data_IF_494164890844
#
_entry.id   IF_494164890844
#
_cell.length_a   1.000
_cell.length_b   1.000
_cell.length_c   1.000
_cell.angle_alpha   90.00
_cell.angle_beta   90.00
_cell.angle_gamma   90.00
#
_symmetry.space_group_name_H-M   'P 1'
#
loop_
_entity.id
_entity.type
_entity.pdbx_description
1 polymer ?
#
# COMPACT_ATOMS: atom_id res chain seq x y z
N UNK A 1 -46.71 32.86 -28.76
CA UNK A 1 -46.13 31.47 -29.36
C UNK A 1 -44.92 31.19 -28.20
N UNK A 2 -44.90 29.85 -27.05
CA UNK A 2 -44.04 29.77 -26.31
C UNK A 2 -43.19 28.28 -26.72
N UNK A 3 -41.96 28.60 -26.90
CA UNK A 3 -41.01 27.54 -27.85
C UNK A 3 -40.50 26.93 -26.44
N UNK A 4 -41.18 26.09 -26.33
CA UNK A 4 -40.69 24.64 -25.33
C UNK A 4 -39.13 23.76 -25.56
N UNK A 5 -37.88 23.96 -25.32
CA UNK A 5 -37.26 23.24 -25.74
C UNK A 5 -36.67 22.02 -24.75
N UNK A 6 -36.80 20.82 -25.30
CA UNK A 6 -37.31 19.99 -24.59
C UNK A 6 -35.62 19.61 -24.89
N UNK A 7 -34.66 19.72 -23.75
CA UNK A 7 -33.26 18.89 -23.22
C UNK A 7 -33.17 17.66 -23.03
N UNK A 8 -32.97 16.60 -24.23
CA UNK A 8 -33.18 15.39 -24.03
C UNK A 8 -31.57 14.63 -23.18
N UNK A 9 -31.69 14.56 -22.09
CA UNK A 9 -30.29 14.08 -21.03
C UNK A 9 -29.96 12.97 -21.78
N UNK A 10 -28.99 12.77 -22.92
CA UNK A 10 -28.69 11.30 -22.83
C UNK A 10 -27.34 10.68 -22.37
N UNK A 11 -28.16 9.95 -20.83
CA UNK A 11 -27.36 9.06 -20.39
C UNK A 11 -26.21 7.94 -21.02
N UNK A 12 -25.36 8.16 -21.46
CA UNK A 12 -24.24 7.30 -21.72
C UNK A 12 -23.95 6.36 -21.29
N UNK A 13 -24.66 4.93 -21.32
CA UNK A 13 -24.18 3.67 -20.38
C UNK A 13 -22.93 3.45 -21.08
N UNK A 14 -21.85 3.97 -20.02
CA UNK A 14 -20.98 2.72 -20.41
C UNK A 14 -21.11 1.11 -19.94
N UNK A 15 -21.11 0.64 -21.43
CA UNK A 15 -21.37 -0.55 -21.15
C UNK A 15 -19.91 -1.45 -20.41
N UNK A 16 -19.42 -1.80 -19.14
CA UNK A 16 -18.50 -1.70 -18.23
C UNK A 16 -18.55 -3.70 -18.91
N UNK A 17 -17.16 -3.97 -19.75
CA UNK A 17 -17.05 -5.41 -20.26
C UNK A 17 -16.33 -5.81 -18.68
N UNK A 18 -16.89 -6.86 -18.69
CA UNK A 18 -16.68 -8.39 -17.32
C UNK A 18 -15.26 -8.82 -18.40
N UNK A 19 -14.55 -9.15 -17.49
CA UNK A 19 -13.04 -10.18 -17.87
C UNK A 19 -13.52 -11.81 -17.50
N UNK A 20 -12.65 -12.38 -18.31
CA UNK A 20 -13.25 -13.87 -17.61
C UNK A 20 -11.67 -14.33 -18.06
N UNK A 21 -10.89 -14.79 -16.76
CA UNK A 21 -9.11 -15.53 -16.88
C UNK A 21 -9.60 -16.85 -16.43
N UNK A 22 -9.09 -17.73 -18.04
CA UNK A 22 -8.79 -18.96 -17.66
C UNK A 22 -7.57 -19.21 -16.83
N UNK A 23 -7.55 -20.05 -16.08
CA UNK A 23 -6.20 -20.54 -15.19
C UNK A 23 -6.30 -22.03 -15.31
N UNK A 24 -5.47 -22.66 -15.08
CA UNK A 24 -4.61 -24.13 -14.92
C UNK A 24 -5.71 -24.46 -13.40
N UNK A 25 -5.09 -23.90 -12.91
CA UNK A 25 -5.51 -24.18 -11.32
C UNK A 25 -5.67 -22.71 -10.26
N UNK A 26 -6.25 -22.29 -9.66
CA UNK A 26 -6.01 -21.51 -8.00
C UNK A 26 -6.13 -21.77 -7.25
N UNK A 27 -5.40 -21.52 -5.90
CA UNK A 27 -5.12 -21.86 -4.92
C UNK A 27 -6.48 -21.12 -3.81
N UNK A 28 -7.17 -22.06 -3.46
CA UNK A 28 -7.92 -21.64 -2.46
C UNK A 28 -7.74 -21.69 -1.31
N UNK A 29 -6.97 -20.72 -0.62
CA UNK A 29 -6.64 -20.01 0.62
C UNK A 29 -7.58 -20.00 1.58
N UNK A 30 -8.89 -20.54 1.97
CA UNK A 30 -10.14 -20.83 2.29
C UNK A 30 -10.31 -22.07 2.82
N UNK A 31 -9.89 -23.15 1.62
CA UNK A 31 -10.19 -24.33 2.04
C UNK A 31 -8.89 -24.86 1.92
N UNK A 32 -8.02 -24.12 1.88
CA UNK A 32 -6.43 -25.47 1.73
C UNK A 32 -6.58 -25.82 0.73
N UNK A 33 -6.82 -26.32 -0.76
CA UNK A 33 -7.11 -26.55 -1.86
C UNK A 33 -6.45 -25.84 -3.05
N UNK A 34 -5.88 -26.82 -3.94
CA UNK A 34 -5.70 -26.03 -5.33
C UNK A 34 -6.97 -27.02 -6.22
N UNK A 35 -7.68 -25.41 -6.95
CA UNK A 35 -8.52 -26.25 -7.62
C UNK A 35 -8.08 -26.29 -9.31
N UNK A 36 -8.48 -26.88 -9.57
CA UNK A 36 -8.17 -27.04 -11.25
C UNK A 36 -8.87 -26.85 -12.03
N UNK A 37 -8.73 -26.22 -13.35
CA UNK A 37 -9.38 -25.99 -14.68
C UNK A 37 -10.07 -24.43 -14.17
N UNK A 38 -10.25 -23.65 -13.98
CA UNK A 38 -10.98 -22.92 -13.45
C UNK A 38 -10.84 -21.57 -13.92
N UNK A 39 -12.57 -20.77 -13.75
CA UNK A 39 -12.61 -19.58 -14.62
C UNK A 39 -12.77 -18.34 -13.87
N UNK A 40 -12.30 -17.31 -13.53
CA UNK A 40 -12.33 -16.02 -12.39
C UNK A 40 -13.21 -15.43 -13.45
N UNK A 41 -14.01 -14.43 -13.00
CA UNK A 41 -14.80 -13.69 -13.53
C UNK A 41 -14.95 -12.55 -12.73
N UNK A 42 -14.45 -11.33 -13.45
CA UNK A 42 -13.89 -10.01 -12.97
C UNK A 42 -15.51 -9.17 -13.57
N UNK A 43 -16.15 -8.69 -12.61
CA UNK A 43 -16.80 -7.29 -12.59
C UNK A 43 -16.32 -6.12 -11.73
N UNK A 44 -16.43 -5.17 -12.51
CA UNK A 44 -15.71 -3.69 -12.07
C UNK A 44 -14.63 -3.78 -11.19
N UNK A 45 -13.87 -4.69 -11.49
CA UNK A 45 -12.58 -4.62 -10.95
C UNK A 45 -12.40 -5.55 -9.65
N UNK A 46 -13.41 -6.30 -9.67
CA UNK A 46 -13.88 -7.33 -8.46
C UNK A 46 -13.83 -8.74 -8.65
N UNK A 47 -13.35 -9.46 -8.15
CA UNK A 47 -14.01 -10.91 -8.67
C UNK A 47 -15.38 -10.88 -8.10
N UNK A 48 -16.34 -11.22 -9.09
CA UNK A 48 -17.55 -11.64 -9.00
C UNK A 48 -17.38 -13.58 -8.92
N UNK A 49 -17.47 -13.86 -9.29
CA UNK A 49 -17.13 -15.47 -9.32
C UNK A 49 -15.87 -16.50 -9.93
N UNK A 50 -15.67 -17.28 -9.12
CA UNK A 50 -15.22 -18.03 -9.58
C UNK A 50 -15.93 -20.06 -9.56
N UNK A 51 -15.46 -20.33 -11.05
CA UNK A 51 -16.28 -20.92 -11.76
C UNK A 51 -14.87 -22.84 -11.64
N UNK A 52 -15.21 -23.63 -11.03
CA UNK A 52 -14.98 -25.02 -11.46
C UNK A 52 -14.98 -25.25 -12.64
N UNK A 53 -14.38 -25.01 -14.03
CA UNK A 53 -14.47 -25.75 -15.42
C UNK A 53 -14.47 -24.20 -15.84
N UNK A 54 -13.97 -24.14 -17.35
CA UNK A 54 -13.73 -23.32 -18.14
C UNK A 54 -15.35 -22.78 -18.77
N UNK A 55 -15.86 -21.71 -18.47
CA UNK A 55 -17.20 -21.60 -18.48
C UNK A 55 -17.07 -20.76 -20.34
N UNK A 56 -18.06 -21.18 -20.91
CA UNK A 56 -18.32 -20.27 -22.37
C UNK A 56 -18.12 -18.95 -22.12
N UNK A 57 -17.33 -18.34 -23.17
CA UNK A 57 -17.21 -16.79 -23.40
C UNK A 57 -18.37 -16.65 -24.43
N UNK A 58 -19.34 -15.52 -23.64
CA UNK A 58 -20.30 -15.09 -24.49
C UNK A 58 -20.24 -13.62 -24.90
N UNK A 59 -20.38 -13.16 -25.96
CA UNK A 59 -19.26 -12.41 -26.98
C UNK A 59 -19.28 -11.01 -26.67
N UNK A 60 -18.98 -10.60 -25.06
CA UNK A 60 -19.59 -9.26 -24.05
C UNK A 60 -17.82 -9.12 -23.33
N UNK A 61 -17.44 -10.18 -23.48
CA UNK A 61 -16.21 -9.94 -21.90
C UNK A 61 -14.65 -10.37 -22.53
N UNK A 62 -14.15 -9.25 -21.98
CA UNK A 62 -12.38 -9.46 -22.31
C UNK A 62 -12.00 -11.17 -21.65
N UNK A 63 -11.65 -11.70 -22.86
CA UNK A 63 -10.83 -13.14 -22.36
C UNK A 63 -9.40 -13.26 -22.40
N UNK A 64 -9.00 -13.44 -21.37
CA UNK A 64 -7.61 -13.54 -20.93
C UNK A 64 -7.16 -15.14 -20.70
N UNK A 65 -6.60 -15.64 -21.01
CA UNK A 65 -5.99 -16.89 -21.04
C UNK A 65 -4.85 -17.17 -20.34
N UNK A 66 -4.93 -18.35 -19.51
CA UNK A 66 -3.55 -18.65 -18.80
C UNK A 66 -3.53 -19.86 -18.20
N UNK A 67 -4.42 -20.72 -18.99
CA UNK A 67 -4.14 -22.18 -18.75
C UNK A 67 -2.86 -22.37 -19.01
N UNK A 68 -1.80 -21.84 -18.73
CA UNK A 68 -1.06 -22.32 -18.41
C UNK A 68 0.06 -22.13 -17.35
N UNK A 69 -0.91 -21.27 -16.67
CA UNK A 69 -0.69 -20.86 -14.79
C UNK A 69 -1.42 -21.27 -13.88
N UNK A 70 -0.54 -21.23 -13.14
CA UNK A 70 -1.47 -21.27 -11.52
C UNK A 70 -1.83 -20.31 -11.27
N UNK A 71 -2.76 -19.59 -10.02
CA UNK A 71 -2.87 -18.04 -9.53
C UNK A 71 -3.20 -18.85 -8.23
N UNK A 72 -3.06 -17.60 -7.66
CA UNK A 72 -3.35 -17.34 -5.94
C UNK A 72 -3.25 -15.76 -5.44
N UNK A 73 -4.09 -15.95 -4.79
CA UNK A 73 -4.19 -14.33 -3.47
C UNK A 73 -2.87 -13.46 -3.99
N UNK A 74 -3.02 -12.51 -4.49
CA UNK A 74 -1.35 -11.94 -4.00
C UNK A 74 -0.92 -11.73 -2.35
N UNK A 75 0.66 -11.55 -2.39
CA UNK A 75 0.85 -11.63 -1.11
C UNK A 75 0.65 -10.77 -0.40
N UNK A 76 1.26 -10.80 0.64
CA UNK A 76 1.00 -9.48 1.95
C UNK A 76 1.93 -9.49 2.58
N UNK A 77 2.88 -8.19 2.51
CA UNK A 77 4.35 -7.98 3.51
C UNK A 77 3.97 -7.05 4.28
N UNK A 78 3.73 -7.83 6.23
CA UNK A 78 3.01 -6.89 7.29
C UNK A 78 4.04 -5.85 7.76
N UNK A 79 5.09 -6.15 6.86
CA UNK A 79 6.37 -4.97 7.47
C UNK A 79 7.54 -4.63 6.35
N UNK A 80 6.88 -3.29 5.79
CA UNK A 80 7.71 -2.70 4.62
C UNK A 80 8.06 -1.28 5.37
N UNK A 81 9.71 -0.76 4.26
CA UNK A 81 9.98 0.50 4.89
C UNK A 81 10.18 0.83 3.30
N UNK A 82 9.66 1.49 2.54
CA UNK A 82 9.62 2.35 1.19
C UNK A 82 10.68 3.02 1.07
N UNK A 83 10.55 4.50 2.08
CA UNK A 83 11.66 5.40 1.64
C UNK A 83 12.87 5.17 2.13
N UNK A 84 13.12 3.72 2.56
CA UNK A 84 14.57 3.72 3.22
C UNK A 84 15.49 2.51 2.08
N UNK A 85 16.55 2.23 0.95
CA UNK A 85 17.26 1.88 0.72
C UNK A 85 18.28 1.45 1.49
N UNK A 86 18.49 -0.08 2.35
CA UNK A 86 19.42 -0.05 2.94
C UNK A 86 21.07 -0.55 1.80
N UNK A 87 21.44 0.90 1.60
CA UNK A 87 22.58 0.63 1.37
C UNK A 87 23.56 0.49 2.57
N UNK A 88 24.94 -0.31 2.24
CA UNK A 88 25.88 -0.15 3.00
C UNK A 88 26.34 1.39 3.79
N UNK A 89 26.61 0.67 5.08
CA UNK A 89 26.64 2.38 5.70
C UNK A 89 28.01 3.40 5.36
N UNK A 90 28.91 2.73 4.17
CA UNK A 90 29.73 3.16 4.34
C UNK A 90 29.27 4.19 2.28
N UNK A 91 28.36 3.76 1.62
CA UNK A 91 27.64 4.07 0.80
C UNK A 91 26.29 5.39 0.65
N UNK A 92 25.47 5.37 1.90
CA UNK A 92 24.79 6.24 2.14
C UNK A 92 25.11 7.50 2.20
N UNK A 93 24.25 8.42 1.29
CA UNK A 93 24.55 9.72 1.45
C UNK A 93 24.40 10.54 2.61
N UNK A 94 25.04 11.36 3.02
CA UNK A 94 25.14 11.70 4.34
C UNK A 94 23.43 12.22 4.83
N UNK A 95 22.47 12.62 3.42
CA UNK A 95 21.23 13.25 3.33
C UNK A 95 20.68 12.66 2.57
N UNK A 96 19.31 11.94 2.02
CA UNK A 96 18.31 12.24 1.61
C UNK A 96 17.16 13.32 1.34
N UNK A 97 16.78 14.04 0.71
CA UNK A 97 16.21 14.99 0.67
C UNK A 97 14.44 13.62 0.99
N UNK A 98 13.76 14.51 1.07
CA UNK A 98 12.50 13.49 1.41
C UNK A 98 11.52 13.61 -0.21
N UNK A 99 12.08 14.33 -0.81
CA UNK A 99 11.45 14.86 -2.09
C UNK A 99 12.16 13.31 -3.02
N UNK A 100 13.52 12.94 -2.46
CA UNK A 100 14.32 12.17 -3.24
C UNK A 100 13.69 10.74 -2.29
N UNK A 101 13.35 10.72 -1.17
CA UNK A 101 12.82 9.50 -0.95
C UNK A 101 11.28 8.88 -1.32
N UNK A 102 10.61 10.13 -1.69
CA UNK A 102 9.14 9.62 -2.44
C UNK A 102 9.48 9.38 -3.58
N UNK A 103 10.59 9.64 -4.43
CA UNK A 103 10.43 9.10 -6.25
C UNK A 103 11.63 7.74 -5.93
N UNK A 104 12.43 7.27 -4.99
CA UNK A 104 12.60 6.33 -4.53
C UNK A 104 11.91 5.28 -4.19
N UNK A 105 10.85 5.17 -3.36
CA UNK A 105 9.55 4.86 -2.84
C UNK A 105 8.63 4.39 -4.02
N UNK A 106 8.36 5.39 -4.89
CA UNK A 106 7.77 4.94 -6.18
C UNK A 106 8.05 3.41 -6.79
N UNK A 107 9.16 3.85 -7.35
CA UNK A 107 10.54 2.46 -7.80
C UNK A 107 10.41 1.27 -7.18
N UNK A 108 9.99 1.20 -5.65
CA UNK A 108 10.13 0.10 -4.39
C UNK A 108 8.67 -0.59 -4.50
N UNK A 109 7.94 0.53 -4.89
CA UNK A 109 6.28 0.10 -4.85
C UNK A 109 6.16 -0.65 -5.86
N UNK A 110 6.47 -0.28 -7.21
CA UNK A 110 6.29 -0.97 -8.11
C UNK A 110 7.03 -2.24 -8.10
N UNK A 111 7.92 -2.49 -7.85
CA UNK A 111 9.09 -3.66 -7.97
C UNK A 111 8.09 -4.71 -6.73
N UNK A 112 7.97 -4.35 -5.83
CA UNK A 112 7.31 -4.55 -4.44
C UNK A 112 5.78 -5.85 -5.06
N UNK A 113 5.35 -4.80 -6.06
CA UNK A 113 4.31 -5.34 -6.26
C UNK A 113 4.54 -5.76 -7.51
N UNK A 114 5.41 -5.80 -8.57
CA UNK A 114 6.04 -7.22 -9.58
C UNK A 114 6.42 -8.64 -8.78
N UNK A 115 6.81 -8.35 -8.26
CA UNK A 115 6.99 -9.35 -6.89
C UNK A 115 6.27 -10.07 -6.41
N UNK A 116 4.54 -9.86 -6.51
CA UNK A 116 3.49 -10.32 -6.45
C UNK A 116 2.88 -9.79 -4.99
N UNK A 117 3.46 -9.03 -4.51
CA UNK A 117 2.78 -8.35 -2.81
C UNK A 117 1.81 -7.26 -3.27
N UNK A 118 0.88 -7.56 -3.09
CA UNK A 118 -0.35 -6.73 -3.37
C UNK A 118 -1.08 -5.86 -2.28
N UNK A 119 -0.50 -6.41 -1.06
CA UNK A 119 -1.25 -5.61 -0.09
C UNK A 119 0.04 -5.40 0.92
N UNK A 120 0.45 -4.35 1.04
CA UNK A 120 1.74 -3.87 2.50
C UNK A 120 1.12 -3.34 3.62
N UNK A 121 2.07 -3.30 4.64
CA UNK A 121 1.81 -2.51 6.11
C UNK A 121 3.03 -2.03 5.93
N UNK A 122 3.55 -0.74 5.38
CA UNK A 122 4.18 0.28 6.07
C UNK A 122 4.28 1.04 7.63
N UNK A 123 5.41 0.21 8.39
CA UNK A 123 5.21 0.62 9.46
C UNK A 123 6.57 1.12 10.25
N UNK A 124 7.22 2.57 9.81
CA UNK A 124 7.58 3.58 10.17
C UNK A 124 8.12 4.29 8.91
N UNK A 125 7.97 5.76 8.84
CA UNK A 125 7.95 6.31 7.47
C UNK A 125 9.24 7.51 8.52
N UNK A 126 9.29 8.93 7.58
CA UNK A 126 10.34 9.35 8.16
C UNK A 126 9.64 11.05 7.56
N UNK A 127 8.30 10.82 7.41
CA UNK A 127 7.73 11.72 7.04
C UNK A 127 6.35 11.61 6.27
N UNK A 128 6.23 12.16 5.19
CA UNK A 128 4.89 12.51 5.03
C UNK A 128 4.78 11.39 3.47
N UNK A 129 5.97 10.32 3.28
CA UNK A 129 6.78 9.86 2.18
C UNK A 129 5.25 8.71 1.97
N UNK A 130 5.09 7.99 2.81
CA UNK A 130 3.88 6.96 2.83
C UNK A 130 2.74 7.51 2.30
N UNK A 131 2.12 7.99 3.41
CA UNK A 131 0.88 8.47 2.79
C UNK A 131 0.53 9.10 1.05
N UNK A 132 2.22 10.19 1.22
CA UNK A 132 1.81 10.77 -0.36
C UNK A 132 1.99 9.23 -1.15
N UNK A 133 2.19 8.59 -1.03
CA UNK A 133 2.24 6.96 -2.13
C UNK A 133 1.58 6.39 -2.11
N UNK A 134 0.30 6.02 -0.64
CA UNK A 134 -0.52 5.55 -0.69
C UNK A 134 -1.45 5.97 -1.72
N UNK A 135 -1.52 7.81 -1.20
CA UNK A 135 -2.88 8.86 -2.12
C UNK A 135 -2.47 8.19 -3.34
N UNK A 136 -1.11 8.72 -4.05
CA UNK A 136 -0.32 8.12 -5.26
C UNK A 136 -0.87 7.05 -6.01
N UNK A 137 -0.76 5.87 -5.39
CA UNK A 137 -1.37 4.87 -5.87
C UNK A 137 -2.63 4.50 -5.75
N UNK A 138 -3.72 5.42 -4.80
CA UNK A 138 -4.86 5.06 -5.14
C UNK A 138 -5.78 6.00 -5.98
N UNK A 139 -5.37 6.86 -6.23
CA UNK A 139 -5.58 7.81 -7.32
C UNK A 139 -4.80 7.09 -8.66
N UNK A 140 -4.34 6.19 -8.61
CA UNK A 140 -3.85 5.42 -10.04
C UNK A 140 -3.05 6.55 -10.69
N UNK A 141 -1.89 7.41 -10.11
CA UNK A 141 -0.81 7.94 -10.68
C UNK A 141 0.95 7.23 -10.84
N UNK A 142 0.72 6.02 -9.92
CA UNK A 142 1.84 5.23 -10.10
C UNK A 142 1.37 4.12 -9.56
N UNK A 143 2.20 3.00 -10.25
CA UNK A 143 1.50 1.55 -9.87
C UNK A 143 2.56 1.26 -8.48
N UNK A 144 1.46 0.34 -7.20
CA UNK A 144 2.24 -0.14 -6.45
C UNK A 144 0.96 -1.06 -5.61
N UNK A 145 1.54 -1.86 -4.90
CA UNK A 145 0.82 -2.38 -3.74
C UNK A 145 -0.26 -1.52 -3.10
N UNK A 146 -1.66 -1.73 -2.53
CA UNK A 146 -2.80 -1.29 -1.47
C UNK A 146 -1.46 -1.00 -0.07
N UNK A 147 -1.23 -0.31 0.11
CA UNK A 147 -1.00 0.47 1.64
C UNK A 147 -1.63 0.70 2.85
N UNK A 148 -1.42 0.21 3.95
CA UNK A 148 -1.31 0.80 5.38
C UNK A 148 -0.44 1.13 5.67
N UNK A 149 -0.57 2.19 6.01
CA UNK A 149 0.50 3.50 6.70
C UNK A 149 0.55 3.51 8.64
N UNK A 150 1.34 3.67 8.95
CA UNK A 150 1.34 4.00 10.76
C UNK A 150 1.95 5.45 10.73
N UNK A 151 2.44 5.61 9.47
CA UNK A 151 3.49 6.97 9.37
C UNK A 151 4.60 6.44 10.43
N UNK A 152 5.12 8.14 10.87
CA UNK A 152 5.86 7.97 11.83
C UNK A 152 5.81 6.67 12.83
N UNK A 153 6.70 6.17 13.29
CA UNK A 153 6.66 5.12 14.60
C UNK A 153 7.02 6.29 16.00
N UNK A 154 6.14 5.38 17.11
CA UNK A 154 6.00 6.38 18.60
C UNK A 154 7.37 5.45 19.31
N UNK A 155 7.87 6.03 19.80
CA UNK A 155 9.16 5.20 20.62
C UNK A 155 9.45 6.41 21.69
N UNK A 156 10.37 5.48 23.23
CA UNK A 156 10.37 6.67 24.26
C UNK A 156 11.78 7.51 23.77
N UNK A 157 12.40 8.42 24.11
CA UNK A 157 13.82 8.81 24.16
C UNK A 157 14.82 7.64 24.16
N UNK A 158 15.63 8.36 23.63
CA UNK A 158 16.72 6.58 23.52
C UNK A 158 16.30 5.19 23.01
N UNK A 159 14.98 5.38 22.64
CA UNK A 159 14.23 4.14 22.25
C UNK A 159 14.38 3.84 20.20
N UNK A 160 14.38 2.68 19.96
CA UNK A 160 14.97 2.21 18.57
C UNK A 160 14.63 3.45 17.44
N UNK A 161 13.45 3.89 17.89
CA UNK A 161 12.59 4.78 16.71
C UNK A 161 12.94 6.16 16.67
N UNK A 162 13.91 6.44 18.04
CA UNK A 162 14.27 8.11 18.03
C UNK A 162 15.17 8.48 17.42
N UNK A 163 14.68 9.50 16.33
CA UNK A 163 15.86 9.85 15.47
C UNK A 163 16.80 10.59 15.61
N UNK A 164 17.05 10.75 16.99
CA UNK A 164 18.17 11.89 17.25
C UNK A 164 19.25 10.59 17.91
N UNK A 165 18.73 9.31 17.93
CA UNK A 165 20.10 8.10 18.26
C UNK A 165 21.35 8.41 17.67
N UNK A 166 22.59 8.92 18.72
CA UNK A 166 23.57 9.22 18.06
C UNK A 166 24.05 10.46 17.01
N UNK A 167 23.00 11.39 17.64
CA UNK A 167 23.35 12.20 16.88
C UNK A 167 23.98 13.46 17.89
N UNK A 168 24.52 14.99 17.94
CA UNK A 168 24.79 15.92 18.47
C UNK A 168 23.72 16.58 18.91
N UNK A 169 23.04 16.80 20.01
CA UNK A 169 22.59 17.80 20.20
C UNK A 169 22.51 19.15 20.07
N UNK A 170 23.89 19.57 19.85
CA UNK A 170 24.41 20.94 19.66
C UNK A 170 23.38 21.34 17.95
N UNK A 171 23.19 20.15 17.47
CA UNK A 171 22.79 20.06 15.62
C UNK A 171 21.25 19.85 15.80
N UNK A 172 20.87 18.82 16.95
CA UNK A 172 19.37 18.18 16.90
C UNK A 172 18.73 18.72 17.83
N UNK A 173 17.43 19.32 18.11
CA UNK A 173 16.73 19.63 19.04
C UNK A 173 15.82 18.34 19.04
N UNK A 174 15.58 18.55 20.95
CA UNK A 174 14.58 17.20 21.20
C UNK A 174 13.43 16.66 20.47
N UNK A 175 13.29 15.56 19.98
CA UNK A 175 11.83 15.31 19.25
C UNK A 175 11.01 15.42 20.36
N UNK A 176 9.86 16.15 19.59
CA UNK A 176 8.42 16.18 20.17
C UNK A 176 7.69 14.99 20.16
N UNK A 177 6.67 14.89 21.32
CA UNK A 177 5.83 13.72 20.61
C UNK A 177 5.11 13.75 19.36
N UNK A 178 4.73 14.91 18.83
CA UNK A 178 4.34 15.23 17.24
C UNK A 178 5.10 14.34 16.14
N UNK A 179 6.53 14.32 16.51
CA UNK A 179 7.43 13.45 16.16
C UNK A 179 7.79 12.27 16.09
N UNK A 180 6.73 12.12 17.35
CA UNK A 180 6.94 10.71 17.69
C UNK A 180 8.18 9.77 18.94
N UNK A 181 8.73 10.84 19.68
CA UNK A 181 9.40 10.78 20.86
C UNK A 181 8.27 11.22 22.37
N UNK A 182 8.07 9.88 23.00
CA UNK A 182 7.56 10.18 24.14
C UNK A 182 7.63 9.68 25.51
N UNK A 183 7.76 10.03 26.56
CA UNK A 183 8.02 9.85 27.64
C UNK A 183 7.16 9.66 28.69
N UNK A 184 5.68 9.38 28.48
CA UNK A 184 4.35 9.39 29.35
C UNK A 184 3.26 8.91 29.02
N UNK A 185 1.95 9.31 29.29
CA UNK A 185 0.88 8.56 28.78
C UNK A 185 0.23 9.74 28.28
N UNK A 186 0.71 10.96 28.63
CA UNK A 186 -0.30 12.48 27.84
C UNK A 186 0.83 13.00 26.84
N UNK A 187 2.25 12.65 26.65
CA UNK A 187 2.74 12.88 25.21
C UNK A 187 2.17 11.48 24.39
N UNK A 188 1.89 10.29 25.10
CA UNK A 188 1.33 9.35 24.27
C UNK A 188 0.19 9.77 23.76
N UNK A 189 -0.95 10.27 23.89
CA UNK A 189 -2.02 10.89 23.87
C UNK A 189 -1.85 12.02 22.90
N UNK A 190 -0.81 12.91 22.56
CA UNK A 190 -0.25 13.92 21.89
C UNK A 190 0.04 13.14 20.21
N UNK A 191 0.84 12.30 20.47
CA UNK A 191 1.33 11.39 19.52
C UNK A 191 0.63 10.65 18.53
N UNK A 192 -0.53 9.51 19.35
CA UNK A 192 -1.80 9.31 18.96
C UNK A 192 -2.39 9.82 17.64
N UNK A 193 -3.08 11.63 18.60
CA UNK A 193 -3.62 12.00 18.01
C UNK A 193 -3.23 13.22 17.12
N UNK A 194 -1.86 12.83 16.59
CA UNK A 194 -0.66 13.22 15.34
C UNK A 194 -1.03 12.96 14.31
N UNK A 195 -0.64 11.20 14.95
CA UNK A 195 -0.81 9.94 13.27
C UNK A 195 -2.34 10.11 13.00
N UNK A 196 -3.17 10.25 13.94
CA UNK A 196 -4.70 10.17 13.50
C UNK A 196 -4.58 11.16 12.35
N UNK A 197 -4.28 12.53 12.65
CA UNK A 197 -4.22 13.65 12.44
C UNK A 197 -3.52 13.95 10.68
N UNK A 198 -2.74 12.86 10.47
CA UNK A 198 -1.79 12.63 9.49
C UNK A 198 -2.64 11.35 8.14
N UNK A 199 -3.50 10.79 9.16
CA UNK A 199 -4.10 9.89 8.17
C UNK A 199 -3.25 8.60 8.12
N UNK A 200 -2.93 8.02 9.24
CA UNK A 200 -2.48 6.58 9.43
C UNK A 200 -3.80 5.87 9.52
N UNK A 201 -2.99 4.77 9.27
CA UNK A 201 -3.99 3.57 8.98
C UNK A 201 -3.73 2.53 10.60
N UNK A 202 -3.01 2.96 11.45
CA UNK A 202 -2.57 2.31 12.50
C UNK A 202 -1.15 2.66 13.20
N UNK A 203 -0.86 2.53 14.60
CA UNK A 203 -0.14 2.77 15.20
C UNK A 203 0.89 2.11 15.36
N UNK A 204 2.68 2.12 14.66
CA UNK A 204 4.16 1.58 15.54
C UNK A 204 4.50 2.00 16.60
N UNK A 205 4.60 0.98 17.17
CA UNK A 205 5.40 1.37 18.89
C UNK A 205 6.69 0.59 18.51
N UNK A 206 7.46 1.68 18.87
CA UNK A 206 8.86 0.92 19.37
C UNK A 206 9.15 1.29 20.55
N UNK A 207 9.24 -0.21 21.48
CA UNK A 207 8.75 -0.01 23.10
C UNK A 207 10.60 -0.69 23.64
N UNK A 208 11.40 -0.57 22.97
CA UNK A 208 12.39 -1.34 23.85
C UNK A 208 13.51 -0.05 22.73
N UNK A 209 15.18 -0.14 23.18
CA UNK A 209 16.15 0.31 22.03
C UNK A 209 16.50 -0.20 21.06
N UNK A 210 15.95 -1.85 20.52
CA UNK A 210 16.29 -2.29 19.11
C UNK A 210 18.02 -3.04 19.23
N UNK A 211 17.96 -3.59 18.22
CA UNK A 211 19.31 -4.78 18.39
C UNK A 211 20.36 -4.38 16.86
N UNK A 212 19.98 -2.59 16.62
CA UNK A 212 20.37 -2.55 15.64
C UNK A 212 21.76 -1.90 15.87
#
# INVERSE_FOLDING_TARGET
>A
MRNIYFLALFFIFTAQSSTIIYVSSYIDVVNKKLIKNSSIIIDDGKISSINNNYVKDTKNHTLIDLRGYSVMPGLMDMHVHFGGEYQSKAERPIKIEKETEAILATAHADITLKAGFTTVRQVGDSGFVSFSLRDAIAAGYVNGPRIFTSGKSIATTGGHADPTNGKSIDEYDYPSPEQGVINGPYEAYTAVRQRYKDGADGIKLTVTGGVL
#
